data_IF_499735372078
#
_entry.id   IF_499735372078
#
_cell.length_a   1.000
_cell.length_b   1.000
_cell.length_c   1.000
_cell.angle_alpha   90.00
_cell.angle_beta   90.00
_cell.angle_gamma   90.00
#
_symmetry.space_group_name_H-M   'P 1'
#
loop_
_entity.id
_entity.type
_entity.pdbx_description
1 polymer ?
#
# COMPACT_ATOMS: atom_id res chain seq x y z
N UNK A 1 -9.81 -18.74 5.35
CA UNK A 1 -9.29 -17.78 5.90
C UNK A 1 -9.42 -16.07 5.57
N UNK A 2 -9.55 -15.85 6.88
CA UNK A 2 -9.81 -14.41 6.51
C UNK A 2 -8.67 -13.21 5.94
N UNK A 3 -9.33 -12.16 5.48
CA UNK A 3 -8.52 -11.33 4.81
C UNK A 3 -7.54 -10.46 6.00
N UNK A 4 -6.66 -10.85 5.38
CA UNK A 4 -5.34 -9.60 6.28
C UNK A 4 -4.31 -8.60 5.22
N UNK A 5 -3.95 -7.68 6.02
CA UNK A 5 -3.00 -6.29 5.69
C UNK A 5 -1.71 -7.68 4.71
N UNK A 6 -1.76 -7.23 3.45
CA UNK A 6 -0.44 -7.88 2.43
C UNK A 6 0.48 -6.78 2.34
N UNK A 7 -0.20 -5.46 2.06
CA UNK A 7 1.07 -4.46 1.89
C UNK A 7 -0.14 -2.71 2.00
N UNK A 8 0.57 -2.23 2.07
CA UNK A 8 0.59 -0.66 2.06
C UNK A 8 1.02 0.20 0.86
N UNK A 9 0.37 0.48 -0.29
CA UNK A 9 1.13 1.71 -1.19
C UNK A 9 0.95 2.89 -0.78
N UNK A 10 1.81 3.90 -1.07
CA UNK A 10 1.90 5.54 -1.01
C UNK A 10 2.48 5.76 -2.04
N UNK A 11 2.00 6.82 -3.24
CA UNK A 11 2.63 7.30 -4.23
C UNK A 11 3.20 8.77 -3.45
N UNK A 12 4.56 8.34 -3.72
CA UNK A 12 5.79 9.39 -3.50
C UNK A 12 6.52 10.21 -5.09
N UNK A 13 7.13 11.02 -4.91
CA UNK A 13 7.74 11.77 -5.90
C UNK A 13 9.11 11.05 -6.31
N UNK A 14 8.93 11.00 -7.75
CA UNK A 14 9.94 10.14 -8.44
C UNK A 14 11.71 10.18 -7.55
N UNK A 15 11.90 10.87 -6.68
CA UNK A 15 13.01 11.05 -5.95
C UNK A 15 12.95 10.59 -4.85
N UNK A 16 11.88 10.24 -4.48
CA UNK A 16 11.76 8.84 -3.20
C UNK A 16 12.58 9.38 -1.95
N UNK A 17 12.14 10.55 -1.51
CA UNK A 17 12.87 11.30 -0.60
C UNK A 17 12.81 10.48 0.62
N UNK A 18 11.89 9.93 0.50
CA UNK A 18 10.78 9.24 1.96
C UNK A 18 11.88 7.79 2.03
N UNK A 19 12.13 7.27 0.75
CA UNK A 19 13.49 6.02 0.80
C UNK A 19 14.46 6.14 1.36
N UNK A 20 15.27 8.00 1.51
CA UNK A 20 16.33 8.17 2.30
C UNK A 20 15.91 8.29 3.23
N UNK A 21 15.28 8.79 4.23
CA UNK A 21 14.85 9.37 5.53
C UNK A 21 14.88 7.89 5.99
N UNK A 22 13.91 6.70 5.50
CA UNK A 22 13.88 5.31 6.28
C UNK A 22 15.15 4.66 6.47
N UNK A 23 16.33 4.53 4.75
CA UNK A 23 17.46 4.30 4.78
C UNK A 23 18.13 4.89 6.12
N UNK A 24 18.10 6.34 6.32
CA UNK A 24 18.47 6.62 7.05
C UNK A 24 18.49 6.32 8.67
N UNK A 25 17.23 5.94 9.13
CA UNK A 25 16.39 5.27 10.22
C UNK A 25 17.04 3.77 9.87
N UNK A 26 17.64 3.22 9.33
CA UNK A 26 17.94 1.93 9.17
C UNK A 26 16.88 0.94 8.83
N UNK A 27 15.94 1.30 8.33
CA UNK A 27 15.50 0.53 7.17
C UNK A 27 15.80 -0.31 5.93
N UNK A 28 15.80 -1.24 5.40
CA UNK A 28 16.35 -1.66 4.02
C UNK A 28 15.27 -2.15 3.35
N UNK A 29 15.61 -1.02 2.01
CA UNK A 29 14.70 -1.30 0.99
C UNK A 29 14.92 -1.99 -0.22
N UNK A 30 14.20 -2.59 -0.79
CA UNK A 30 14.58 -3.75 -2.34
C UNK A 30 14.93 -2.80 -3.02
N UNK A 31 15.45 -3.21 -4.05
CA UNK A 31 16.43 -2.66 -5.33
C UNK A 31 15.25 -1.84 -6.43
N UNK A 32 14.24 -2.12 -5.80
CA UNK A 32 12.50 -1.56 -6.38
C UNK A 32 12.60 -3.00 -7.86
N UNK A 33 11.12 -2.23 -8.92
CA UNK A 33 10.89 -2.88 -9.68
C UNK A 33 9.82 -1.67 -10.48
N UNK A 34 9.91 -1.76 -11.48
CA UNK A 34 9.16 -1.22 -12.71
C UNK A 34 7.74 -2.11 -12.85
N UNK A 35 6.75 -1.65 -13.14
CA UNK A 35 5.26 -2.32 -13.79
C UNK A 35 5.76 -2.19 -14.82
N UNK A 36 5.83 -2.47 -15.91
CA UNK A 36 5.82 -1.97 -17.36
C UNK A 36 3.91 -2.72 -17.79
N UNK A 37 4.08 -1.21 -18.71
CA UNK A 37 2.38 -1.32 -19.00
C UNK A 37 1.68 -1.00 -18.18
N UNK A 38 1.24 -0.56 -16.25
CA UNK A 38 1.15 -0.27 -15.43
C UNK A 38 1.77 1.11 -15.15
N UNK A 39 3.04 1.68 -15.93
CA UNK A 39 3.26 3.06 -15.93
C UNK A 39 3.84 3.50 -14.48
N UNK A 40 3.92 2.73 -13.51
CA UNK A 40 4.78 3.18 -12.32
C UNK A 40 6.06 1.69 -12.12
N UNK A 41 6.23 2.64 -10.98
CA UNK A 41 7.68 1.68 -10.09
C UNK A 41 7.41 2.04 -8.73
N UNK A 42 8.70 1.12 -8.46
CA UNK A 42 8.59 1.32 -6.80
C UNK A 42 9.59 0.60 -6.14
N UNK A 43 9.71 0.89 -4.91
CA UNK A 43 10.78 0.37 -3.40
C UNK A 43 9.99 0.32 -2.41
N UNK A 44 10.41 -0.62 -1.96
CA UNK A 44 9.55 -1.69 -0.95
C UNK A 44 10.48 -1.67 0.11
N UNK A 45 9.75 -1.48 1.40
CA UNK A 45 10.54 -1.77 3.07
C UNK A 45 9.96 -3.72 3.29
N UNK A 46 10.58 -4.57 3.18
CA UNK A 46 9.59 -5.58 3.76
C UNK A 46 9.83 -6.10 4.73
N UNK A 47 8.88 -6.39 5.67
CA UNK A 47 9.11 -7.43 6.86
C UNK A 47 8.15 -8.93 6.50
N UNK A 48 8.18 -9.41 7.67
CA UNK A 48 7.83 -10.66 7.84
C UNK A 48 6.37 -11.07 7.21
N UNK A 49 5.88 -10.34 7.37
CA UNK A 49 4.34 -10.78 7.01
C UNK A 49 3.74 -9.69 5.76
N UNK A 50 4.29 -8.39 6.01
CA UNK A 50 3.38 -7.18 5.14
C UNK A 50 4.71 -6.58 4.93
N UNK A 51 4.23 -5.83 3.67
CA UNK A 51 5.22 -4.32 3.06
C UNK A 51 4.98 -3.03 3.43
N UNK A 52 5.57 -2.34 3.27
CA UNK A 52 5.18 -0.38 2.66
C UNK A 52 6.03 -0.52 0.88
N UNK A 53 5.23 -0.04 0.58
CA UNK A 53 5.40 0.23 -0.93
C UNK A 53 5.78 2.20 -1.32
N UNK A 54 6.56 2.40 -1.43
CA UNK A 54 6.97 3.21 -1.91
C UNK A 54 6.61 3.42 -3.58
N UNK A 55 5.61 4.09 -4.09
CA UNK A 55 5.66 3.98 -5.40
C UNK A 55 4.97 5.30 -6.04
N UNK A 56 5.59 5.20 -7.82
CA UNK A 56 5.64 6.47 -8.07
C UNK A 56 5.57 6.42 -9.73
N UNK A 57 5.30 7.09 -10.54
CA UNK A 57 5.05 7.71 -12.03
C UNK A 57 6.30 7.07 -12.73
N UNK A 58 6.86 5.97 -13.62
CA UNK A 58 7.91 5.79 -14.44
C UNK A 58 7.46 6.30 -15.93
N UNK A 59 6.62 6.24 -16.34
CA UNK A 59 5.75 5.99 -17.48
C UNK A 59 4.10 6.93 -17.36
N UNK A 60 3.78 7.69 -17.54
CA UNK A 60 2.37 8.36 -17.76
C UNK A 60 1.92 8.36 -18.78
N UNK A 61 2.26 7.99 -19.94
CA UNK A 61 1.73 7.42 -20.84
C UNK A 61 1.23 6.06 -20.46
N UNK A 62 1.89 4.92 -20.04
CA UNK A 62 1.15 3.75 -19.94
C UNK A 62 0.66 3.86 -18.44
N UNK A 63 0.32 4.46 -17.40
CA UNK A 63 -0.57 4.99 -16.74
C UNK A 63 -2.02 5.70 -17.40
N UNK A 64 -1.66 6.41 -18.09
CA UNK A 64 -3.17 6.59 -18.80
C UNK A 64 -3.93 5.92 -19.71
N UNK A 65 -3.15 4.77 -19.97
CA UNK A 65 -3.56 3.43 -21.01
C UNK A 65 -3.98 2.33 -19.57
N UNK A 66 -3.31 2.62 -18.58
CA UNK A 66 -3.73 1.26 -17.57
C UNK A 66 -5.35 1.69 -17.15
N UNK A 67 -6.01 0.44 -17.08
CA UNK A 67 -7.70 0.74 -16.42
C UNK A 67 -7.25 1.24 -14.91
N UNK A 68 -6.17 0.80 -14.27
CA UNK A 68 -6.33 1.40 -12.80
C UNK A 68 -6.06 3.02 -12.59
N UNK A 69 -5.81 3.73 -13.84
CA UNK A 69 -5.31 5.36 -13.83
C UNK A 69 -4.58 5.60 -12.94
N UNK A 70 -3.48 4.63 -12.61
CA UNK A 70 -2.88 5.13 -11.39
C UNK A 70 -2.05 7.26 -11.38
N UNK A 71 -2.05 7.04 -12.52
CA UNK A 71 -1.65 8.64 -12.93
C UNK A 71 -2.69 9.63 -12.25
N UNK A 72 -3.67 9.79 -11.52
CA UNK A 72 -4.91 10.39 -11.14
C UNK A 72 -4.50 10.49 -9.83
N UNK A 73 -3.87 9.28 -9.00
CA UNK A 73 -3.49 9.17 -7.76
C UNK A 73 -2.21 9.28 -7.21
N UNK A 74 -1.50 9.37 -8.23
CA UNK A 74 0.07 10.10 -8.25
C UNK A 74 -0.16 11.98 -8.47
N UNK A 75 -1.20 12.47 -9.04
CA UNK A 75 -0.94 13.76 -9.23
C UNK A 75 -2.87 13.64 -8.00
N UNK A 76 -2.15 13.64 -6.78
CA UNK A 76 -3.99 13.03 -6.01
C UNK A 76 -3.68 14.97 -5.67
N UNK A 77 -2.62 15.90 -5.34
CA UNK A 77 -3.14 17.17 -4.96
C UNK A 77 -4.02 18.18 -6.07
N UNK A 78 -4.06 17.52 -7.38
CA UNK A 78 -4.93 18.09 -8.35
C UNK A 78 -6.23 17.69 -8.52
N UNK A 79 -6.16 16.13 -8.08
CA UNK A 79 -7.47 14.70 -8.63
C UNK A 79 -8.32 14.90 -7.17
N UNK A 80 -7.56 15.61 -5.82
CA UNK A 80 -8.66 14.56 -5.07
C UNK A 80 -8.36 12.98 -4.77
N UNK A 81 -7.75 12.93 -5.63
CA UNK A 81 -7.81 10.73 -5.31
C UNK A 81 -7.01 10.81 -4.39
N UNK A 82 -7.18 9.90 -3.53
CA UNK A 82 -5.99 8.88 -2.65
C UNK A 82 -5.28 8.59 -3.17
N UNK A 83 -3.92 9.27 -2.51
CA UNK A 83 -2.38 8.69 -2.85
C UNK A 83 -1.86 7.50 -2.47
N UNK A 84 -3.32 6.81 -1.80
CA UNK A 84 -2.89 5.28 -1.15
C UNK A 84 -3.18 4.15 -1.39
N UNK A 85 -2.73 2.87 -1.55
CA UNK A 85 -3.34 1.60 -1.66
C UNK A 85 -3.29 0.87 -0.86
N UNK A 86 -4.39 -0.26 -0.48
CA UNK A 86 -4.00 -0.83 0.86
C UNK A 86 -4.87 -2.52 0.17
N UNK A 87 -3.34 -3.52 -0.04
CA UNK A 87 -3.79 -4.41 -0.69
C UNK A 87 -3.65 -5.57 0.68
N UNK A 88 -4.79 -6.38 0.27
CA UNK A 88 -5.35 -7.23 1.08
C UNK A 88 -4.78 -8.92 0.95
N UNK A 89 -4.84 -10.05 1.55
CA UNK A 89 -4.77 -11.52 1.20
C UNK A 89 -5.52 -12.29 1.72
N UNK A 90 -5.81 -13.29 1.41
CA UNK A 90 -6.95 -14.07 2.05
C UNK A 90 -7.92 -14.18 1.03
N UNK A 91 -8.98 -15.43 1.30
CA UNK A 91 -9.87 -15.39 0.84
C UNK A 91 -11.44 -14.43 1.14
N UNK A 92 -11.61 -13.94 0.29
CA UNK A 92 -12.59 -12.67 0.12
C UNK A 92 -14.03 -13.51 0.38
N UNK A 93 -14.71 -12.93 0.98
CA UNK A 93 -16.44 -13.58 1.72
C UNK A 93 -17.35 -13.15 0.47
N UNK A 94 -17.66 -14.59 0.32
CA UNK A 94 -18.97 -14.59 -0.51
C UNK A 94 -19.94 -13.62 -1.31
N UNK A 95 -20.03 -13.20 0.15
CA UNK A 95 -21.34 -11.73 0.25
C UNK A 95 -20.50 -10.32 -0.53
N UNK A 96 -19.06 -10.40 -0.69
CA UNK A 96 -18.28 -9.51 -1.04
C UNK A 96 -17.59 -9.50 -2.43
N UNK A 97 -17.84 -10.80 -3.46
CA UNK A 97 -17.15 -11.50 -4.29
C UNK A 97 -18.37 -10.26 -5.22
N UNK A 98 -18.91 -9.83 -5.21
CA UNK A 98 -20.22 -9.44 -6.42
C UNK A 98 -18.97 -7.76 -6.26
N UNK A 99 -18.48 -7.28 -5.53
CA UNK A 99 -18.12 -6.18 -5.39
C UNK A 99 -16.04 -5.87 -5.45
N UNK A 100 -16.02 -7.09 -6.45
CA UNK A 100 -14.42 -7.13 -7.10
C UNK A 100 -14.46 -6.94 -8.55
N UNK A 101 -13.80 -7.17 -9.53
CA UNK A 101 -13.52 -6.89 -10.92
C UNK A 101 -11.90 -7.11 -10.68
N UNK A 102 -12.10 -8.40 -11.91
CA UNK A 102 -10.08 -8.76 -12.31
C UNK A 102 -9.82 -7.91 -12.78
N UNK A 103 -8.07 -7.42 -12.46
CA UNK A 103 -7.24 -6.97 -12.89
C UNK A 103 -6.21 -7.79 -13.05
N UNK A 104 -5.67 -7.94 -14.57
CA UNK A 104 -4.23 -8.80 -14.96
C UNK A 104 -3.04 -7.81 -14.84
N UNK A 105 -2.03 -7.60 -14.44
CA UNK A 105 -1.10 -6.47 -14.47
C UNK A 105 -0.79 -6.71 -15.72
N UNK A 106 -0.29 -5.76 -16.78
CA UNK A 106 0.74 -5.89 -18.03
C UNK A 106 2.16 -6.91 -17.61
N UNK A 107 2.39 -6.63 -16.57
CA UNK A 107 3.93 -6.93 -16.28
C UNK A 107 4.15 -8.28 -15.61
N UNK A 108 2.88 -9.01 -15.51
CA UNK A 108 2.35 -10.23 -14.40
C UNK A 108 1.04 -10.87 -14.94
N UNK A 109 0.47 -11.05 -16.43
CA UNK A 109 -0.58 -11.45 -16.64
C UNK A 109 -1.33 -12.40 -16.63
N UNK A 110 -0.68 -13.37 -15.85
CA UNK A 110 -1.57 -14.76 -15.66
C UNK A 110 -1.91 -14.73 -13.82
N UNK A 111 -1.30 -13.13 -12.99
CA UNK A 111 -1.79 -13.08 -11.98
C UNK A 111 -3.65 -12.05 -11.85
N UNK A 112 -4.47 -12.71 -11.31
CA UNK A 112 -5.46 -11.49 -11.30
C UNK A 112 -5.42 -11.04 -9.82
N UNK A 113 -5.63 -9.87 -9.99
CA UNK A 113 -6.04 -9.14 -8.83
C UNK A 113 -7.19 -8.65 -8.81
N UNK A 114 -8.29 -8.49 -8.01
CA UNK A 114 -9.19 -8.44 -7.27
C UNK A 114 -9.38 -7.01 -7.02
N UNK A 115 -9.73 -5.89 -7.70
CA UNK A 115 -9.92 -4.32 -7.41
C UNK A 115 -11.35 -4.54 -7.12
N UNK A 116 -11.54 -3.39 -5.78
CA UNK A 116 -12.83 -3.30 -5.37
C UNK A 116 -13.28 -2.40 -6.46
N UNK A 117 -14.78 -2.46 -6.34
CA UNK A 117 -15.13 -1.12 -7.38
C UNK A 117 -15.51 0.15 -6.34
N UNK A 118 -15.92 -0.08 -5.07
CA UNK A 118 -15.60 1.05 -3.83
C UNK A 118 -14.76 2.57 -4.71
N UNK A 119 -13.47 1.85 -5.39
CA UNK A 119 -12.81 3.03 -6.11
C UNK A 119 -12.90 3.99 -7.14
N UNK A 120 -14.07 3.09 -7.52
CA UNK A 120 -14.60 4.13 -8.71
C UNK A 120 -15.76 4.74 -8.46
N UNK A 121 -16.31 4.60 -7.33
CA UNK A 121 -17.51 5.77 -6.41
C UNK A 121 -16.68 6.84 -5.67
N UNK A 122 -15.54 6.04 -4.92
CA UNK A 122 -15.14 7.00 -3.73
C UNK A 122 -13.45 6.85 -4.02
N UNK A 123 -13.23 7.77 -5.30
CA UNK A 123 -11.69 8.03 -5.65
C UNK A 123 -10.44 8.45 -4.41
N UNK A 124 -11.48 9.42 -3.32
CA UNK A 124 -10.42 10.24 -2.64
C UNK A 124 -10.34 9.01 -1.08
N UNK A 125 -11.15 7.73 -1.56
CA UNK A 125 -10.82 6.49 -0.77
C UNK A 125 -9.51 5.97 -1.42
N UNK A 126 -8.78 5.33 -0.44
CA UNK A 126 -7.60 4.60 -0.93
C UNK A 126 -7.85 3.22 -1.73
N UNK A 127 -6.85 2.71 -2.42
CA UNK A 127 -6.84 2.23 -3.78
C UNK A 127 -7.10 0.40 -3.20
N UNK A 128 -8.09 0.02 -2.86
CA UNK A 128 -8.43 -1.28 -1.78
C UNK A 128 -8.81 -2.59 -2.85
N UNK A 129 -7.63 -3.39 -2.82
CA UNK A 129 -7.27 -4.52 -3.76
C UNK A 129 -6.86 -5.90 -2.97
N UNK A 130 -7.37 -7.12 -3.65
CA UNK A 130 -7.09 -7.95 -2.78
C UNK A 130 -5.97 -8.78 -4.00
N UNK A 131 -4.78 -9.61 -3.33
CA UNK A 131 -3.74 -10.08 -4.28
C UNK A 131 -4.20 -11.50 -4.43
N UNK A 132 -4.07 -12.18 -5.28
CA UNK A 132 -4.29 -14.07 -5.56
C UNK A 132 -3.02 -14.52 -4.40
N UNK A 133 -3.79 -15.10 -3.63
CA UNK A 133 -2.98 -16.39 -2.52
C UNK A 133 -2.42 -17.49 -3.45
N UNK A 134 -2.31 -17.50 -4.88
CA UNK A 134 -1.63 -18.59 -5.43
C UNK A 134 -0.14 -17.67 -6.02
N UNK A 135 0.65 -18.54 -5.71
CA UNK A 135 2.21 -18.21 -6.15
C UNK A 135 2.77 -17.20 -5.77
N UNK A 136 2.42 -16.40 -4.60
CA UNK A 136 3.38 -15.12 -3.88
C UNK A 136 4.41 -15.99 -4.42
N UNK A 137 5.69 -15.04 -4.96
CA UNK A 137 7.26 -15.83 -4.67
C UNK A 137 7.36 -15.63 -3.18
N UNK A 138 8.18 -16.33 -2.63
CA UNK A 138 8.98 -17.02 -1.08
C UNK A 138 9.12 -15.39 -1.18
N UNK A 139 8.40 -14.43 -0.44
CA UNK A 139 8.47 -12.64 -0.71
C UNK A 139 9.87 -12.41 0.57
N UNK A 140 9.78 -13.59 1.15
CA UNK A 140 10.59 -13.29 2.24
C UNK A 140 11.96 -13.98 2.34
N UNK A 141 12.66 -14.80 1.06
CA UNK A 141 14.09 -14.53 1.33
C UNK A 141 15.04 -13.87 1.29
N UNK A 142 14.27 -12.27 0.72
CA UNK A 142 14.83 -11.65 1.12
C UNK A 142 14.85 -10.46 2.46
N UNK A 143 14.23 -11.41 3.32
CA UNK A 143 14.14 -10.38 4.65
C UNK A 143 15.23 -9.59 5.15
N UNK A 144 15.03 -8.99 4.74
CA UNK A 144 15.99 -7.68 4.91
C UNK A 144 16.06 -7.65 6.58
N UNK A 145 17.12 -7.56 6.98
CA UNK A 145 17.70 -6.84 8.13
C UNK A 145 17.29 -5.48 8.79
N UNK A 146 16.79 -4.90 9.08
CA UNK A 146 16.55 -3.61 9.46
C UNK A 146 16.87 -3.53 10.86
N UNK A 147 17.90 -2.36 10.91
CA UNK A 147 18.52 -1.79 11.85
C UNK A 147 17.98 -1.71 13.02
N UNK A 148 16.75 -1.61 12.91
CA UNK A 148 14.99 -1.07 13.83
C UNK A 148 14.83 -2.67 14.71
N UNK A 149 14.86 -3.83 13.86
CA UNK A 149 14.50 -4.74 14.23
C UNK A 149 13.14 -4.91 14.02
N UNK A 150 12.54 -4.23 13.11
CA UNK A 150 11.05 -4.25 12.38
C UNK A 150 10.75 -5.41 11.77
N UNK A 151 9.54 -6.07 12.05
CA UNK A 151 9.36 -7.22 11.13
C UNK A 151 7.89 -7.26 10.86
N UNK A 152 7.46 -6.12 11.19
CA UNK A 152 5.54 -6.49 10.63
C UNK A 152 5.49 -4.87 10.69
N UNK A 153 4.04 -4.20 9.95
CA UNK A 153 3.36 -3.24 9.87
C UNK A 153 1.99 -3.89 11.03
N UNK A 154 2.46 -3.37 12.32
CA UNK A 154 0.75 -3.84 13.46
C UNK A 154 -0.54 -2.89 13.27
N UNK A 155 -0.39 -1.98 12.56
CA UNK A 155 -1.12 -1.30 11.74
C UNK A 155 -1.38 0.19 11.17
N UNK A 156 -2.36 0.54 10.11
CA UNK A 156 -2.28 1.48 9.50
C UNK A 156 -3.50 2.08 9.94
N UNK A 157 -3.61 2.85 10.40
CA UNK A 157 -4.54 4.43 10.60
C UNK A 157 -4.73 5.19 9.18
N UNK A 158 -6.03 5.59 8.78
CA UNK A 158 -6.20 5.87 7.75
C UNK A 158 -6.75 7.09 7.83
N UNK A 159 -6.42 8.46 7.08
CA UNK A 159 -7.36 9.45 7.20
C UNK A 159 -8.10 9.76 6.19
N UNK A 160 -8.96 9.60 5.63
CA UNK A 160 -10.09 10.36 4.45
C UNK A 160 -10.87 10.77 4.47
N UNK A 161 -11.64 11.82 3.72
CA UNK A 161 -12.88 11.97 3.66
C UNK A 161 -14.24 11.40 4.49
N UNK A 162 -14.06 9.95 3.84
CA UNK A 162 -15.48 8.84 4.38
C UNK A 162 -14.49 8.36 5.64
N UNK A 163 -15.82 7.87 6.14
CA UNK A 163 -15.37 6.83 7.59
C UNK A 163 -16.43 5.87 7.46
N UNK A 164 -15.65 5.18 6.29
CA UNK A 164 -16.42 3.77 6.02
C UNK A 164 -15.53 3.13 5.30
N UNK A 165 -15.75 1.36 6.20
CA UNK A 165 -15.07 0.41 5.42
C UNK A 165 -15.89 -0.56 4.51
N UNK A 166 -15.60 -0.49 3.17
CA UNK A 166 -16.50 -1.08 2.33
C UNK A 166 -16.56 -2.63 2.21
N UNK A 167 -15.93 -2.99 3.37
CA UNK A 167 -16.12 -5.02 3.24
C UNK A 167 -17.17 -5.34 4.41
N UNK A 168 -17.60 -6.58 4.11
CA UNK A 168 -18.33 -7.27 5.41
C UNK A 168 -17.74 -7.45 7.04
N UNK A 169 -16.58 -7.02 6.54
CA UNK A 169 -15.89 -7.54 7.79
C UNK A 169 -14.48 -6.60 8.08
N UNK A 170 -14.01 -6.20 9.92
CA UNK A 170 -12.82 -5.62 9.46
C UNK A 170 -11.82 -6.29 9.26
N UNK A 171 -10.37 -5.69 8.98
CA UNK A 171 -9.14 -5.79 9.19
C UNK A 171 -8.55 -5.49 10.06
N UNK A 172 -8.41 -5.96 11.22
CA UNK A 172 -7.31 -5.73 12.33
C UNK A 172 -6.56 -4.90 12.28
N UNK A 173 -5.97 -5.48 11.14
CA UNK A 173 -4.75 -4.13 10.88
C UNK A 173 -5.39 -2.31 10.40
N UNK A 174 -6.19 -2.38 10.14
CA UNK A 174 -6.96 -1.46 9.65
C UNK A 174 -7.94 -0.61 10.17
N UNK A 175 -7.36 0.89 10.34
CA UNK A 175 -8.20 1.43 10.91
C UNK A 175 -8.65 2.89 10.18
N UNK A 176 -9.93 3.11 9.58
CA UNK A 176 -10.25 4.35 9.11
C UNK A 176 -10.76 5.36 9.66
N UNK A 177 -10.23 6.36 9.41
CA UNK A 177 -11.01 7.73 10.46
C UNK A 177 -11.55 8.92 9.37
N UNK A 178 -12.32 9.44 9.62
CA UNK A 178 -12.29 10.94 9.08
C UNK A 178 -12.03 11.65 9.45
N UNK A 179 -11.37 12.30 8.10
CA UNK A 179 -11.00 14.08 8.62
C UNK A 179 -10.03 13.80 6.87
N UNK A 180 -9.33 15.10 6.61
CA UNK A 180 -8.62 15.86 5.41
C UNK A 180 -7.83 16.71 6.39
N UNK A 181 -6.07 17.00 5.69
CA UNK A 181 -6.07 16.23 4.70
C UNK A 181 -6.30 14.59 4.44
N UNK A 182 -5.75 14.38 3.55
CA UNK A 182 -5.24 12.69 3.70
C UNK A 182 -4.40 12.37 3.59
N UNK A 183 -4.18 11.04 4.79
CA UNK A 183 -3.08 11.19 5.55
C UNK A 183 -3.18 9.98 6.07
N UNK A 184 -1.47 8.89 6.27
CA UNK A 184 -1.78 7.69 7.13
C UNK A 184 -0.69 7.43 7.92
N UNK A 185 -1.29 6.80 8.80
CA UNK A 185 -0.01 6.14 10.29
C UNK A 185 0.36 5.37 10.17
N UNK A 186 1.12 4.53 9.73
CA UNK A 186 1.98 3.00 9.89
C UNK A 186 2.53 2.96 11.23
N UNK A 187 1.78 1.94 11.50
CA UNK A 187 2.81 1.72 13.31
C UNK A 187 3.28 0.44 12.63
N UNK A 188 5.00 0.06 12.76
CA UNK A 188 5.41 -1.00 12.77
C UNK A 188 6.09 -1.17 14.47
N UNK A 189 6.74 -2.53 14.69
CA UNK A 189 6.90 -3.38 15.78
C UNK A 189 8.51 -2.59 15.82
N UNK A 190 9.49 -2.56 16.34
CA UNK A 190 10.93 -2.35 16.53
C UNK A 190 11.69 -2.16 17.67
N UNK A 191 12.76 -1.77 18.24
CA UNK A 191 14.06 -1.59 19.45
C UNK A 191 13.34 -0.36 20.25
N UNK A 192 12.85 0.38 19.53
CA UNK A 192 12.83 1.69 20.12
C UNK A 192 11.32 2.33 20.22
N UNK A 193 10.66 3.42 20.77
CA UNK A 193 9.78 4.23 19.84
C UNK A 193 10.66 5.31 19.61
N UNK A 194 9.83 5.77 18.12
CA UNK A 194 10.20 6.56 16.99
C UNK A 194 9.13 6.85 16.11
N UNK A 195 8.99 8.39 16.41
CA UNK A 195 7.98 8.84 14.80
C UNK A 195 8.52 9.24 13.87
N UNK A 196 8.48 9.09 12.59
CA UNK A 196 9.35 9.48 11.19
C UNK A 196 7.88 10.42 10.48
N UNK A 197 7.85 11.84 10.57
CA UNK A 197 7.23 11.93 9.75
C UNK A 197 7.48 12.04 8.03
N UNK A 198 6.86 11.11 7.24
CA UNK A 198 7.52 11.28 5.88
C UNK A 198 6.49 11.68 4.91
N UNK A 199 7.10 12.76 4.34
CA UNK A 199 6.35 13.78 3.13
C UNK A 199 4.80 14.69 3.18
N UNK A 200 4.49 14.31 4.39
CA UNK A 200 3.11 15.62 4.73
C UNK A 200 2.04 13.88 4.77
N UNK A 201 2.41 12.93 4.16
CA UNK A 201 0.94 12.12 3.93
C UNK A 201 1.34 11.03 5.04
N UNK A 202 2.08 10.32 5.08
CA UNK A 202 2.67 9.47 5.88
C UNK A 202 2.99 9.72 7.19
N UNK A 203 3.10 9.18 8.47
CA UNK A 203 3.81 8.85 9.34
C UNK A 203 4.30 7.89 9.82
N UNK A 204 5.79 7.40 10.05
CA UNK A 204 5.74 6.34 10.53
C UNK A 204 5.65 6.22 12.16
N UNK A 205 5.69 5.20 13.00
CA UNK A 205 5.79 5.10 13.93
C UNK A 205 5.63 3.88 14.44
N UNK A 206 7.13 3.97 15.32
CA UNK A 206 7.90 2.67 15.59
C UNK A 206 7.83 2.13 16.88
N UNK A 207 7.80 0.80 17.49
CA UNK A 207 6.71 0.73 18.81
C UNK A 207 7.56 -0.44 19.25
N UNK A 208 8.23 -0.38 20.31
CA UNK A 208 8.72 -1.68 21.31
C UNK A 208 7.48 -3.00 20.69
N UNK A 209 8.43 -4.08 20.23
CA UNK A 209 7.16 -5.17 20.52
C UNK A 209 6.64 -5.45 21.70
N UNK A 210 5.20 -5.75 22.13
CA UNK A 210 4.62 -6.17 23.19
C UNK A 210 5.09 -7.11 23.61
#
# INVERSE_FOLDING_TARGET
MSLELDHLFCFCDPQLLEAVVLETEGFVLTSGRKHVGQGTANRSVMFDSNYLELIFLESEKDALLNPLKLHLRANWKTTGRSPFGIALRGEIPEQDLSRFWDYSPPYFPERKIKIHHFNELHPEFPLLFVMPTNGLPSRFEESLMHKTKSTNITQIRVRTPLNEWPLSHDVKEIKIEKGFPHHIEVHVDGLQSKTLPLNGLMTLVIAPKS
#
